data_IF_064483223191
#
_entry.id   IF_064483223191
#
_cell.length_a   1.000
_cell.length_b   1.000
_cell.length_c   1.000
_cell.angle_alpha   90.00
_cell.angle_beta   90.00
_cell.angle_gamma   90.00
#
_symmetry.space_group_name_H-M   'P 1'
#
loop_
_entity.id
_entity.type
_entity.pdbx_description
1 polymer ?
#
# COMPACT_ATOMS: atom_id res chain seq x y z
N UNK A 1 -15.22 6.78 7.48
CA UNK A 1 -13.57 6.70 7.47
C UNK A 1 -13.00 4.93 6.91
N UNK A 2 -13.81 4.07 6.77
CA UNK A 2 -14.14 2.74 6.25
C UNK A 2 -13.77 2.70 5.11
N UNK A 3 -14.17 3.39 4.02
CA UNK A 3 -14.58 3.44 2.64
C UNK A 3 -13.15 2.64 1.45
N UNK A 4 -12.12 3.81 1.97
CA UNK A 4 -11.10 3.01 1.06
C UNK A 4 -10.82 1.88 0.99
N UNK A 5 -10.59 0.98 2.46
CA UNK A 5 -9.65 0.00 2.52
C UNK A 5 -10.85 -1.12 2.04
N UNK A 6 -12.28 -0.74 2.57
CA UNK A 6 -12.98 -1.73 1.47
C UNK A 6 -13.01 -1.65 0.47
N UNK A 7 -13.28 -1.01 -0.19
CA UNK A 7 -12.95 -0.79 -1.82
C UNK A 7 -11.75 -1.24 -2.45
N UNK A 8 -10.93 -1.12 -1.79
CA UNK A 8 -9.32 -1.41 -2.50
C UNK A 8 -9.34 -3.24 -1.97
N UNK A 9 -9.78 -3.67 -0.95
CA UNK A 9 -9.93 -5.07 -0.60
C UNK A 9 -10.89 -5.62 -1.50
N UNK A 10 -12.31 -5.33 -1.73
CA UNK A 10 -13.59 -5.85 -2.60
C UNK A 10 -13.45 -5.58 -3.98
N UNK A 11 -11.99 -4.86 -4.24
CA UNK A 11 -12.13 -4.54 -5.84
C UNK A 11 -13.01 -3.60 -6.44
N UNK A 12 -13.86 -2.88 -5.58
CA UNK A 12 -14.63 -2.14 -5.86
C UNK A 12 -13.94 -0.68 -6.52
N UNK A 13 -14.08 -0.28 -7.39
CA UNK A 13 -12.81 0.86 -7.91
C UNK A 13 -11.48 0.42 -8.01
N UNK A 14 -10.98 -0.40 -8.13
CA UNK A 14 -9.59 -1.16 -8.32
C UNK A 14 -9.19 -0.57 -9.51
N UNK A 15 -9.76 -0.33 -10.55
CA UNK A 15 -9.70 0.21 -12.03
C UNK A 15 -9.56 1.70 -11.63
N UNK A 16 -10.38 2.39 -10.79
CA UNK A 16 -10.11 4.35 -10.77
C UNK A 16 -8.94 3.83 -10.04
N UNK A 17 -8.34 3.27 -9.26
CA UNK A 17 -7.13 3.47 -8.26
C UNK A 17 -6.02 3.09 -8.90
N UNK A 18 -6.31 2.23 -9.76
CA UNK A 18 -4.71 1.70 -10.88
C UNK A 18 -4.78 2.74 -12.12
N UNK A 19 -6.03 3.92 -12.22
CA UNK A 19 -6.14 5.02 -13.11
C UNK A 19 -5.69 5.98 -12.26
N UNK A 20 -5.88 6.26 -11.41
CA UNK A 20 -5.46 7.50 -10.51
C UNK A 20 -3.56 7.49 -10.25
N UNK A 21 -3.28 6.12 -9.94
CA UNK A 21 -2.15 6.13 -10.18
C UNK A 21 -1.04 5.97 -11.44
N UNK A 22 -1.72 5.71 -12.52
CA UNK A 22 -0.82 5.07 -13.51
C UNK A 22 0.09 4.09 -13.84
N UNK A 23 -0.89 3.32 -12.79
CA UNK A 23 -0.25 1.93 -12.80
C UNK A 23 -0.24 0.65 -14.14
N UNK A 24 -0.87 1.16 -14.90
CA UNK A 24 -0.82 0.14 -16.63
C UNK A 24 0.15 -0.35 -16.91
N UNK A 25 1.32 -0.30 -16.47
CA UNK A 25 2.67 -0.91 -16.86
C UNK A 25 2.99 -2.01 -15.71
N UNK A 26 2.15 -2.29 -14.49
CA UNK A 26 2.38 -3.41 -13.54
C UNK A 26 1.11 -3.95 -14.00
N UNK A 27 1.36 -5.41 -13.74
CA UNK A 27 0.20 -6.52 -13.63
C UNK A 27 -0.99 -6.32 -12.66
N UNK A 28 -2.02 -6.29 -12.97
CA UNK A 28 -3.25 -6.56 -12.15
C UNK A 28 -2.95 -7.18 -10.45
N UNK A 29 -2.36 -8.50 -10.55
CA UNK A 29 -1.64 -9.09 -9.60
C UNK A 29 -0.24 -8.61 -9.00
N UNK A 30 0.54 -7.89 -9.56
CA UNK A 30 1.31 -6.97 -9.02
C UNK A 30 1.07 -5.84 -8.03
N UNK A 31 0.03 -5.33 -9.13
CA UNK A 31 -0.52 -4.09 -8.15
C UNK A 31 -1.42 -4.38 -6.71
N UNK A 32 -2.06 -5.73 -6.89
CA UNK A 32 -2.59 -6.05 -5.72
C UNK A 32 -1.69 -6.60 -4.56
N UNK A 33 -0.69 -7.16 -5.06
CA UNK A 33 0.61 -7.83 -4.22
C UNK A 33 1.25 -6.71 -3.59
N UNK A 34 1.22 -5.37 -4.05
CA UNK A 34 2.02 -4.69 -3.60
C UNK A 34 1.15 -3.68 -2.55
N UNK A 35 0.25 -3.54 -2.91
CA UNK A 35 -0.81 -2.66 -1.88
C UNK A 35 -0.87 -3.94 -0.85
N UNK A 36 -1.47 -5.26 -0.86
CA UNK A 36 -1.46 -5.90 0.30
C UNK A 36 -0.18 -5.54 1.19
N UNK A 37 1.21 -5.99 0.68
CA UNK A 37 2.16 -5.49 1.42
C UNK A 37 2.53 -4.32 2.38
N UNK A 38 2.35 -3.28 1.32
CA UNK A 38 2.00 -1.67 2.25
C UNK A 38 1.11 -1.99 3.65
N UNK A 39 -0.40 -2.75 3.31
CA UNK A 39 -1.35 -2.74 4.33
C UNK A 39 -1.21 -3.47 5.24
N UNK A 40 -0.38 -4.75 5.26
CA UNK A 40 -0.19 -5.63 5.96
C UNK A 40 1.35 -4.60 6.94
N UNK A 41 2.26 -4.08 6.92
CA UNK A 41 3.24 -3.54 7.10
C UNK A 41 3.23 -2.41 8.07
N UNK A 42 1.94 -1.45 7.21
CA UNK A 42 1.26 -0.60 8.22
C UNK A 42 0.56 -0.70 9.68
N UNK A 43 -0.27 -2.50 9.14
CA UNK A 43 -1.40 -2.64 10.20
C UNK A 43 -0.41 -3.12 11.26
N UNK A 44 0.43 -3.74 10.85
CA UNK A 44 1.55 -4.60 11.96
C UNK A 44 2.28 -3.54 12.83
N UNK A 45 3.08 -2.83 12.25
CA UNK A 45 3.50 -1.53 12.75
C UNK A 45 2.60 -0.60 13.49
N UNK A 46 1.76 -0.61 13.25
CA UNK A 46 0.60 0.44 14.74
C UNK A 46 0.34 -0.52 15.12
N UNK A 47 -0.23 -2.16 15.41
CA UNK A 47 -0.19 -2.83 16.34
C UNK A 47 1.05 -3.32 17.06
N UNK A 48 1.10 -3.46 16.66
CA UNK A 48 2.84 -4.11 17.47
C UNK A 48 3.41 -2.83 18.38
N UNK A 49 3.29 -1.39 17.78
CA UNK A 49 3.64 -0.24 18.45
C UNK A 49 3.05 0.05 19.60
N UNK A 50 1.70 -0.62 19.51
CA UNK A 50 0.70 -0.25 20.56
C UNK A 50 0.78 -0.84 21.57
N UNK A 51 0.70 -2.39 21.27
CA UNK A 51 0.42 -3.64 22.29
C UNK A 51 1.86 -4.18 22.29
N UNK A 52 2.89 -4.26 21.83
CA UNK A 52 4.26 -4.74 22.23
C UNK A 52 5.34 -3.53 22.96
N UNK A 53 5.80 -2.94 22.04
CA UNK A 53 7.20 -2.00 22.24
C UNK A 53 7.57 -0.70 21.23
N UNK A 54 7.45 0.56 21.49
CA UNK A 54 7.26 1.61 20.73
C UNK A 54 8.45 1.93 19.54
N UNK A 55 9.63 0.84 19.43
CA UNK A 55 10.42 0.38 18.27
C UNK A 55 9.36 -0.17 17.25
N UNK A 56 8.41 -0.92 17.20
CA UNK A 56 7.82 -1.71 16.35
C UNK A 56 7.12 -0.68 15.34
N UNK A 57 6.29 0.66 15.41
CA UNK A 57 6.36 1.45 14.57
C UNK A 57 7.54 1.81 13.67
N UNK A 58 8.61 1.26 14.04
CA UNK A 58 9.39 1.49 12.64
C UNK A 58 9.35 0.22 11.36
N UNK A 59 8.76 -0.77 11.36
CA UNK A 59 8.56 -1.69 11.02
C UNK A 59 7.73 -1.23 9.62
N UNK A 60 7.13 0.32 9.98
CA UNK A 60 6.08 1.11 8.99
C UNK A 60 7.46 1.37 7.92
N UNK A 61 8.65 1.77 8.01
CA UNK A 61 9.55 2.28 7.54
C UNK A 61 9.39 1.09 5.92
N UNK A 62 9.52 0.03 6.39
CA UNK A 62 9.55 -0.88 5.33
C UNK A 62 8.86 -1.01 4.32
N UNK A 63 7.95 -0.08 4.27
CA UNK A 63 6.53 0.47 3.15
C UNK A 63 6.98 1.07 1.90
N UNK A 64 8.61 1.88 2.84
CA UNK A 64 9.24 2.95 1.47
C UNK A 64 9.15 2.32 0.09
N UNK A 65 10.22 1.41 0.18
CA UNK A 65 10.09 0.92 -1.45
C UNK A 65 8.91 0.52 -2.46
N UNK A 66 7.82 -0.25 -1.89
CA UNK A 66 6.80 -0.29 -2.15
C UNK A 66 5.94 1.02 -2.76
N UNK A 67 5.78 1.74 -1.82
CA UNK A 67 5.29 3.03 -2.63
C UNK A 67 6.65 3.86 -3.60
N UNK A 68 7.81 3.69 -3.57
CA UNK A 68 8.72 3.85 -4.57
C UNK A 68 8.28 3.61 -6.01
N UNK A 69 8.40 2.01 -5.36
CA UNK A 69 7.71 0.80 -7.03
C UNK A 69 6.25 2.01 -7.32
N UNK A 70 5.22 2.42 -6.74
CA UNK A 70 4.15 2.98 -7.29
C UNK A 70 4.31 4.50 -7.76
N UNK A 71 5.17 5.27 -7.37
CA UNK A 71 5.43 6.51 -7.81
C UNK A 71 6.46 6.77 -8.54
N UNK A 72 7.53 5.47 -9.39
CA UNK A 72 8.42 5.37 -10.29
C UNK A 72 8.51 6.51 -11.07
N UNK A 73 7.16 5.79 -11.48
CA UNK A 73 6.01 6.41 -12.98
C UNK A 73 6.55 8.13 -13.38
N UNK A 74 5.89 8.54 -12.29
CA UNK A 74 5.65 10.17 -11.99
C UNK A 74 7.29 10.22 -11.19
N UNK A 75 7.81 10.06 -11.02
CA UNK A 75 9.50 10.79 -10.77
C UNK A 75 10.41 10.83 -12.37
N UNK A 76 10.09 9.76 -13.80
CA UNK A 76 10.84 9.85 -14.36
C UNK A 76 10.06 10.11 -15.90
N UNK A 77 8.69 11.05 -15.37
CA UNK A 77 7.85 11.82 -16.63
C UNK A 77 8.10 13.50 -16.26
#
# INVERSE_FOLDING_TARGET
MSGVFSLIVLGIGWQEVVSWLDLYYLSSVEIKLIFIIIFYFLILGVLEGIVVYAGAFLVMVEVIPYVIIIMARKIFR
#
